data_IF_683708502812
#
_entry.id   IF_683708502812
#
_cell.length_a   1.000
_cell.length_b   1.000
_cell.length_c   1.000
_cell.angle_alpha   90.00
_cell.angle_beta   90.00
_cell.angle_gamma   90.00
#
_symmetry.space_group_name_H-M   'P 1'
#
loop_
_entity.id
_entity.type
_entity.pdbx_description
1 polymer ?
#
# COMPACT_ATOMS: atom_id res chain seq x y z
N UNK A 1 -0.84 24.78 -13.72
CA UNK A 1 -2.34 23.52 -14.16
C UNK A 1 -2.11 23.27 -12.17
N UNK A 2 -3.44 22.63 -12.34
CA UNK A 2 -3.23 21.42 -10.88
C UNK A 2 -3.48 20.34 -11.71
N UNK A 3 -2.47 19.49 -11.19
CA UNK A 3 -2.31 17.86 -11.68
C UNK A 3 -2.16 17.44 -10.54
N UNK A 4 -3.25 16.60 -10.45
CA UNK A 4 -3.06 15.37 -9.54
C UNK A 4 -3.54 13.76 -9.51
N UNK A 5 -2.49 13.37 -9.26
CA UNK A 5 -2.44 11.90 -8.54
C UNK A 5 -2.70 11.18 -7.13
N UNK A 6 -3.84 10.36 -7.88
CA UNK A 6 -3.94 9.47 -6.34
C UNK A 6 -4.54 7.50 -7.06
N UNK A 7 -4.81 6.93 -6.38
CA UNK A 7 -5.55 6.03 -6.43
C UNK A 7 -4.42 4.95 -7.67
N UNK A 8 -2.74 5.04 -7.52
CA UNK A 8 -2.07 4.93 -8.80
C UNK A 8 -1.54 3.46 -8.03
N UNK A 9 -1.89 2.61 -8.74
CA UNK A 9 -0.95 0.90 -8.04
C UNK A 9 0.36 1.22 -8.11
N UNK A 10 1.10 1.44 -9.63
CA UNK A 10 2.14 1.53 -9.98
C UNK A 10 2.42 2.45 -10.78
N UNK A 11 4.00 2.67 -11.38
CA UNK A 11 4.34 4.22 -12.13
C UNK A 11 3.54 4.13 -13.42
N UNK A 12 3.46 3.81 -13.89
CA UNK A 12 2.48 3.40 -15.27
C UNK A 12 1.18 4.20 -14.80
N UNK A 13 0.19 3.70 -14.15
CA UNK A 13 -1.16 4.20 -13.45
C UNK A 13 -0.73 5.97 -13.49
N UNK A 14 0.24 6.31 -12.71
CA UNK A 14 0.50 7.47 -12.24
C UNK A 14 0.97 8.48 -13.84
N UNK A 15 2.03 7.81 -14.75
CA UNK A 15 2.49 8.42 -15.69
C UNK A 15 1.30 8.71 -16.77
N UNK A 16 0.68 8.21 -17.05
CA UNK A 16 -0.36 7.82 -17.43
C UNK A 16 -1.46 9.22 -17.26
N UNK A 17 -2.32 9.34 -15.95
CA UNK A 17 -2.86 10.50 -15.01
C UNK A 17 -1.80 11.80 -15.74
N UNK A 18 -0.96 11.91 -15.19
CA UNK A 18 0.53 12.97 -15.36
C UNK A 18 0.32 13.44 -16.85
N UNK A 19 0.38 12.65 -17.48
CA UNK A 19 0.09 13.14 -19.42
C UNK A 19 -1.11 13.65 -19.83
N UNK A 20 -2.27 13.10 -19.04
CA UNK A 20 -3.29 14.04 -19.44
C UNK A 20 -3.25 15.09 -19.00
N UNK A 21 -2.55 15.27 -18.42
CA UNK A 21 -2.64 16.94 -17.64
C UNK A 21 -1.76 17.75 -18.44
N UNK A 22 -0.35 17.30 -18.31
CA UNK A 22 0.72 17.80 -18.98
C UNK A 22 1.71 17.51 -20.00
N UNK A 23 2.22 18.03 -20.85
CA UNK A 23 2.81 18.12 -22.45
C UNK A 23 3.54 17.39 -22.42
N UNK A 24 3.98 16.30 -21.12
CA UNK A 24 4.71 15.21 -21.36
C UNK A 24 4.52 13.96 -22.10
N UNK A 25 5.04 12.97 -22.46
CA UNK A 25 4.88 11.93 -22.74
C UNK A 25 4.74 10.59 -21.93
N UNK A 26 3.92 10.18 -21.46
CA UNK A 26 3.91 8.91 -20.48
C UNK A 26 4.90 7.67 -21.04
N UNK A 27 5.03 7.18 -22.17
CA UNK A 27 6.30 6.32 -22.38
C UNK A 27 7.63 7.22 -22.05
N UNK A 28 7.78 8.30 -22.57
CA UNK A 28 8.94 9.05 -22.01
C UNK A 28 9.33 8.91 -20.57
N UNK A 29 7.92 9.51 -19.60
CA UNK A 29 8.67 9.56 -18.24
C UNK A 29 8.85 8.04 -17.52
N UNK A 30 8.47 6.79 -18.39
CA UNK A 30 8.65 5.55 -17.26
C UNK A 30 10.00 5.27 -18.24
N UNK A 31 9.91 5.58 -19.00
CA UNK A 31 11.84 5.11 -19.66
C UNK A 31 12.37 6.16 -18.77
N UNK A 32 12.40 7.28 -18.20
CA UNK A 32 13.51 8.37 -17.91
C UNK A 32 13.31 7.93 -16.50
N UNK A 33 11.93 6.87 -15.68
CA UNK A 33 11.79 6.20 -14.02
C UNK A 33 12.61 5.43 -13.96
N UNK A 34 12.45 4.51 -15.53
CA UNK A 34 13.54 3.17 -15.74
C UNK A 34 14.98 3.07 -15.56
N UNK A 35 15.48 4.32 -15.77
CA UNK A 35 16.96 4.54 -16.12
C UNK A 35 17.90 4.58 -14.79
N UNK A 36 18.61 3.86 -15.18
CA UNK A 36 19.70 3.08 -13.69
C UNK A 36 20.12 4.68 -13.28
N UNK A 37 20.56 5.36 -14.16
CA UNK A 37 21.51 6.52 -13.06
C UNK A 37 20.18 7.19 -12.53
N UNK A 38 18.87 7.37 -13.06
CA UNK A 38 17.95 8.13 -12.46
C UNK A 38 17.60 7.82 -11.08
N UNK A 39 17.34 6.05 -11.16
CA UNK A 39 17.24 5.43 -10.07
C UNK A 39 18.24 5.62 -8.94
N UNK A 40 19.70 5.71 -8.85
CA UNK A 40 20.64 6.12 -8.34
C UNK A 40 20.66 7.51 -7.94
N UNK A 41 20.26 8.38 -8.90
CA UNK A 41 20.37 9.58 -8.42
C UNK A 41 19.44 10.11 -7.27
N UNK A 42 18.63 9.24 -7.11
CA UNK A 42 17.17 9.50 -6.32
C UNK A 42 17.49 8.44 -5.20
N UNK A 43 18.04 7.74 -5.34
CA UNK A 43 18.83 6.20 -4.04
C UNK A 43 17.41 5.89 -4.10
N UNK A 44 16.92 5.13 -5.20
CA UNK A 44 15.42 4.07 -5.25
C UNK A 44 16.02 3.01 -6.00
N UNK A 45 15.33 2.03 -5.58
CA UNK A 45 15.25 0.78 -6.56
C UNK A 45 14.10 0.55 -7.34
N UNK A 46 14.04 -0.29 -8.70
CA UNK A 46 12.67 -0.04 -9.25
C UNK A 46 11.24 0.39 -8.28
N UNK A 47 11.45 -0.95 -7.65
CA UNK A 47 10.52 -1.38 -6.79
C UNK A 47 10.33 -1.26 -5.85
N UNK A 48 10.83 0.01 -5.34
CA UNK A 48 10.64 1.14 -4.17
C UNK A 48 10.75 2.73 -4.64
N UNK A 49 10.75 2.60 -6.04
CA UNK A 49 10.18 3.78 -6.81
C UNK A 49 9.10 4.80 -6.79
N UNK A 50 8.04 3.68 -6.74
CA UNK A 50 6.65 4.32 -6.47
C UNK A 50 6.15 5.13 -5.14
N UNK A 51 7.38 4.95 -3.80
CA UNK A 51 7.35 5.66 -3.01
C UNK A 51 7.77 6.79 -2.83
N UNK A 52 8.84 7.43 -3.58
CA UNK A 52 8.86 8.96 -4.12
C UNK A 52 7.51 9.56 -4.65
N UNK A 53 7.06 8.94 -5.08
CA UNK A 53 5.34 9.79 -5.39
C UNK A 53 4.16 9.65 -4.67
N UNK A 54 4.59 10.80 -4.01
CA UNK A 54 3.25 10.77 -3.13
C UNK A 54 2.08 11.49 -3.10
N UNK A 55 0.89 11.11 -3.27
CA UNK A 55 -0.38 11.69 -4.18
C UNK A 55 -0.80 12.81 -3.58
N UNK A 56 -0.99 13.21 -4.18
CA UNK A 56 -1.64 14.80 -3.91
C UNK A 56 -2.00 15.60 -5.30
N UNK A 57 -2.26 16.82 -5.46
CA UNK A 57 -2.68 18.25 -6.17
C UNK A 57 -1.35 19.06 -6.01
N UNK A 58 -0.72 18.67 -7.24
CA UNK A 58 0.52 19.97 -7.43
C UNK A 58 0.05 21.11 -8.40
N UNK A 59 0.76 22.18 -8.31
CA UNK A 59 0.35 22.75 -9.49
C UNK A 59 1.98 22.85 -10.19
N UNK A 60 1.50 23.33 -11.56
CA UNK A 60 2.82 22.82 -12.71
C UNK A 60 2.55 23.72 -13.84
N UNK A 61 3.49 23.79 -14.38
CA UNK A 61 2.96 24.39 -15.31
C UNK A 61 2.52 23.15 -16.72
N UNK A 62 2.17 23.78 -17.94
CA UNK A 62 1.72 22.96 -18.24
C UNK A 62 2.69 22.37 -18.76
N UNK A 63 3.85 22.81 -19.86
CA UNK A 63 4.93 22.53 -20.86
C UNK A 63 6.16 22.02 -19.37
N UNK A 64 5.49 22.01 -18.62
CA UNK A 64 6.59 20.84 -17.25
C UNK A 64 6.72 19.33 -18.28
N UNK A 65 8.33 19.41 -18.36
CA UNK A 65 9.03 18.43 -19.18
C UNK A 65 8.72 17.14 -17.99
N UNK A 66 9.25 15.70 -18.50
CA UNK A 66 9.76 14.72 -18.06
C UNK A 66 10.83 14.90 -16.61
N UNK A 67 11.86 14.94 -16.85
CA UNK A 67 12.91 15.44 -16.18
C UNK A 67 12.51 16.73 -15.20
N UNK A 68 11.83 17.50 -15.13
CA UNK A 68 11.35 18.58 -14.08
C UNK A 68 9.86 17.99 -13.51
N UNK A 69 9.14 17.09 -13.97
CA UNK A 69 7.85 16.81 -13.30
C UNK A 69 9.02 15.39 -12.30
N UNK A 70 9.76 14.79 -12.59
CA UNK A 70 10.25 13.67 -11.24
C UNK A 70 11.38 14.36 -10.40
N UNK A 71 12.20 15.59 -10.62
CA UNK A 71 12.78 16.09 -9.63
C UNK A 71 11.74 17.02 -9.01
N UNK A 72 10.74 17.31 -9.39
CA UNK A 72 9.58 18.12 -8.75
C UNK A 72 9.27 17.23 -7.69
N UNK A 73 8.89 15.78 -7.94
CA UNK A 73 8.44 15.11 -7.35
C UNK A 73 9.56 14.29 -6.28
N UNK A 74 10.54 14.77 -6.31
CA UNK A 74 11.38 14.34 -5.53
C UNK A 74 12.26 15.57 -4.24
N UNK A 75 11.86 16.64 -4.64
CA UNK A 75 11.82 17.36 -3.85
C UNK A 75 10.55 17.43 -2.93
N UNK A 76 9.00 16.87 -3.49
CA UNK A 76 8.45 17.48 -2.68
C UNK A 76 8.25 15.82 -1.73
N UNK A 77 8.74 14.95 -1.86
CA UNK A 77 9.21 13.65 -1.40
C UNK A 77 10.46 14.03 -0.24
N UNK A 78 11.25 14.49 -0.47
CA UNK A 78 12.21 15.44 0.67
C UNK A 78 11.43 16.37 1.33
N UNK A 79 10.28 17.09 1.10
CA UNK A 79 9.56 18.08 1.92
C UNK A 79 8.55 17.57 2.84
N UNK A 80 8.10 16.00 2.61
CA UNK A 80 6.88 15.25 3.18
C UNK A 80 7.89 14.72 4.47
N UNK A 81 9.09 14.10 4.42
CA UNK A 81 10.33 13.18 4.85
C UNK A 81 11.19 13.99 5.59
N UNK A 82 10.46 15.29 6.06
CA UNK A 82 11.20 16.34 7.35
C UNK A 82 12.01 15.47 8.30
N UNK A 83 13.03 15.86 8.94
CA UNK A 83 13.25 15.21 10.29
C UNK A 83 12.56 14.79 10.98
N UNK A 84 11.16 15.35 11.49
CA UNK A 84 10.67 14.90 12.18
C UNK A 84 10.03 13.65 11.87
N UNK A 85 9.34 13.50 10.82
CA UNK A 85 9.19 11.69 10.23
C UNK A 85 10.17 11.01 9.92
N UNK A 86 11.13 11.38 9.39
CA UNK A 86 12.44 10.60 10.03
C UNK A 86 12.54 10.42 11.28
N UNK A 87 12.55 10.68 12.18
CA UNK A 87 12.97 10.06 13.76
C UNK A 87 11.95 9.18 14.12
N UNK A 88 10.97 9.53 13.58
CA UNK A 88 9.28 8.31 14.11
C UNK A 88 9.78 7.16 13.09
N UNK A 89 10.29 7.21 12.36
CA UNK A 89 10.75 5.48 11.52
C UNK A 89 11.06 5.13 12.17
N UNK A 90 12.70 4.91 13.22
CA UNK A 90 12.57 4.28 13.73
C UNK A 90 12.17 3.92 15.14
N UNK A 91 11.27 4.57 15.57
CA UNK A 91 10.66 4.24 16.64
C UNK A 91 9.50 3.50 16.45
N UNK A 92 9.32 2.72 15.22
CA UNK A 92 8.16 1.99 15.23
C UNK A 92 9.05 1.11 14.16
N UNK A 93 10.06 0.60 14.37
CA UNK A 93 10.89 -0.44 14.13
C UNK A 93 11.27 -0.59 12.31
N UNK A 94 11.23 0.77 11.75
CA UNK A 94 11.48 0.76 10.37
C UNK A 94 12.67 1.30 10.12
N UNK A 95 13.48 1.25 9.22
CA UNK A 95 14.76 1.93 8.88
C UNK A 95 14.33 3.39 7.69
N UNK A 96 14.01 2.95 6.84
CA UNK A 96 13.78 3.81 5.84
C UNK A 96 12.23 4.53 5.24
N UNK A 97 12.20 5.64 4.56
CA UNK A 97 11.04 6.00 4.30
C UNK A 97 10.29 5.55 3.33
N UNK A 98 11.02 4.54 2.19
CA UNK A 98 10.72 3.11 1.28
C UNK A 98 9.38 2.15 2.11
N UNK A 99 10.51 1.93 3.50
CA UNK A 99 9.95 0.87 4.38
C UNK A 99 8.17 1.42 4.56
N UNK A 100 8.10 2.77 5.30
CA UNK A 100 7.12 3.43 5.59
C UNK A 100 5.92 3.30 4.41
N UNK A 101 6.90 3.76 3.20
CA UNK A 101 5.35 3.53 2.46
C UNK A 101 4.90 2.47 1.98
N UNK A 102 5.87 1.27 1.66
CA UNK A 102 5.68 -0.10 1.80
C UNK A 102 4.48 -0.72 2.62
N UNK A 103 4.56 -0.77 4.05
CA UNK A 103 3.89 -0.78 5.07
C UNK A 103 2.49 0.00 4.84
N UNK A 104 2.34 1.12 4.54
CA UNK A 104 1.12 2.17 4.02
C UNK A 104 0.51 1.72 2.74
N UNK A 105 1.12 0.87 1.83
CA UNK A 105 0.24 0.59 0.85
C UNK A 105 -0.22 -0.83 1.17
N UNK A 106 -0.07 -1.44 2.62
CA UNK A 106 -0.77 -2.53 2.43
C UNK A 106 -1.73 -2.31 3.74
N UNK A 107 -1.64 -0.96 4.42
CA UNK A 107 -2.51 -1.00 5.39
C UNK A 107 -3.80 -0.56 4.60
N UNK A 108 -3.49 0.53 3.29
CA UNK A 108 -4.41 0.89 2.58
C UNK A 108 -4.87 0.00 1.67
N UNK A 109 -4.18 -1.10 1.35
CA UNK A 109 -5.04 -1.67 0.59
C UNK A 109 -5.90 -3.06 1.16
N UNK A 110 -5.49 -3.13 2.45
CA UNK A 110 -6.61 -3.75 3.57
C UNK A 110 -7.93 -3.09 4.11
N UNK A 111 -7.64 -1.67 4.18
CA UNK A 111 -8.65 -0.81 4.72
C UNK A 111 -8.32 0.86 3.59
N UNK A 112 -9.45 0.65 3.13
CA UNK A 112 -9.06 2.01 2.25
C UNK A 112 -10.29 2.94 2.80
N UNK A 113 -11.40 2.75 3.64
CA UNK A 113 -12.54 3.59 3.98
C UNK A 113 -12.55 3.99 5.20
N UNK A 114 -12.19 3.20 6.11
CA UNK A 114 -12.06 3.33 7.34
C UNK A 114 -10.84 3.92 7.89
N UNK A 115 -10.75 5.15 7.76
CA UNK A 115 -9.29 6.11 8.27
C UNK A 115 -8.89 5.61 9.90
N UNK A 116 -9.64 5.76 10.65
CA UNK A 116 -9.48 5.10 11.82
C UNK A 116 -8.71 3.66 12.32
N UNK A 117 -8.97 3.19 11.80
CA UNK A 117 -8.18 1.86 11.61
C UNK A 117 -6.86 1.88 11.46
N UNK A 118 -6.44 2.36 10.40
CA UNK A 118 -4.67 2.36 9.90
C UNK A 118 -3.75 2.07 11.01
N UNK A 119 -3.84 3.39 12.10
CA UNK A 119 -2.90 2.86 13.03
C UNK A 119 -3.04 1.38 13.72
N UNK A 120 -3.98 1.03 13.54
CA UNK A 120 -4.37 -0.09 14.56
C UNK A 120 -3.79 -1.29 13.51
N UNK A 121 -4.13 -1.31 12.54
CA UNK A 121 -3.80 -2.23 10.88
C UNK A 121 -2.05 -1.71 11.07
N UNK A 122 -1.99 -0.76 10.76
CA UNK A 122 -0.54 -0.43 10.96
C UNK A 122 0.46 -1.28 12.22
N UNK A 123 -0.06 -0.78 12.98
CA UNK A 123 0.36 -1.90 14.94
C UNK A 123 0.27 -3.25 15.01
N UNK A 124 -0.47 -3.62 14.07
CA UNK A 124 -0.86 -5.43 13.96
C UNK A 124 0.22 -5.57 13.06
N UNK A 125 0.86 -5.13 11.91
CA UNK A 125 1.66 -5.80 11.03
C UNK A 125 2.97 -5.39 11.58
N UNK A 126 3.62 -4.31 12.17
CA UNK A 126 4.41 -4.08 13.03
C UNK A 126 4.70 -5.20 13.88
N UNK A 127 4.00 -5.25 14.55
CA UNK A 127 3.83 -6.44 15.41
C UNK A 127 4.11 -7.85 14.90
N UNK A 128 3.47 -8.35 13.95
CA UNK A 128 4.14 -9.24 13.08
C UNK A 128 5.39 -9.11 12.18
N UNK A 129 6.00 -8.07 11.76
CA UNK A 129 7.31 -7.88 11.10
C UNK A 129 8.34 -8.14 12.86
N UNK A 130 8.05 -7.53 14.08
CA UNK A 130 9.05 -7.91 15.10
C UNK A 130 8.70 -9.38 15.59
N UNK A 131 7.39 -9.69 15.30
CA UNK A 131 7.54 -11.71 15.59
C UNK A 131 8.54 -12.44 14.48
N UNK A 132 8.77 -12.04 13.43
CA UNK A 132 9.11 -12.78 12.35
C UNK A 132 7.90 -13.72 11.44
N UNK A 133 6.58 -13.28 11.93
CA UNK A 133 5.94 -13.78 11.14
C UNK A 133 5.32 -13.11 9.84
N UNK A 134 4.80 -13.92 9.27
CA UNK A 134 4.51 -13.34 7.55
C UNK A 134 3.60 -12.59 7.02
N UNK A 135 3.60 -11.67 6.75
CA UNK A 135 2.66 -10.62 7.14
C UNK A 135 0.72 -11.15 6.43
N UNK A 136 0.94 -11.67 5.66
CA UNK A 136 0.06 -12.81 4.88
C UNK A 136 -1.24 -11.64 4.52
N UNK A 137 -0.76 -10.70 3.98
CA UNK A 137 -1.54 -9.55 3.42
C UNK A 137 -2.16 -10.25 1.97
N UNK A 138 -3.41 -10.37 1.98
CA UNK A 138 -3.80 -10.54 0.48
C UNK A 138 -3.75 -9.71 -0.01
N UNK A 139 -4.22 -7.79 -0.56
CA UNK A 139 -3.55 -7.18 -1.40
C UNK A 139 -2.09 -6.96 -2.14
N UNK A 140 -0.96 -8.17 -1.46
CA UNK A 140 -0.16 -8.49 -1.82
C UNK A 140 0.10 -9.55 -2.64
N UNK A 141 -0.33 -10.42 -3.06
CA UNK A 141 -0.54 -11.59 -3.73
C UNK A 141 -1.38 -11.16 -4.83
N UNK A 142 -2.74 -9.75 -4.63
CA UNK A 142 -3.44 -9.52 -5.29
C UNK A 142 -3.00 -8.71 -6.41
N UNK A 143 -1.56 -7.70 -6.37
CA UNK A 143 -0.60 -7.01 -6.92
C UNK A 143 0.27 -7.93 -7.56
N UNK A 144 0.65 -9.27 -7.38
CA UNK A 144 1.35 -9.95 -8.07
C UNK A 144 0.66 -10.66 -9.67
N UNK A 145 -0.61 -10.81 -9.15
CA UNK A 145 -1.79 -11.62 -9.94
C UNK A 145 -1.63 -10.12 -11.54
N UNK A 146 -1.85 -8.84 -10.69
CA UNK A 146 -2.23 -7.52 -11.44
C UNK A 146 -4.23 -7.74 -11.91
N UNK A 147 -4.27 -6.83 -13.01
CA UNK A 147 -5.32 -7.33 -13.85
C UNK A 147 -5.88 -8.56 -13.87
N UNK A 148 -5.19 -9.78 -13.75
CA UNK A 148 -5.75 -11.03 -13.95
C UNK A 148 -6.90 -11.30 -13.61
N UNK A 149 -6.82 -10.56 -12.16
CA UNK A 149 -7.93 -11.05 -10.77
C UNK A 149 -9.01 -9.89 -10.77
N UNK A 150 -9.34 -8.82 -11.98
CA UNK A 150 -10.02 -8.30 -12.53
C UNK A 150 -10.90 -8.93 -12.75
N UNK A 151 -12.83 -9.03 -11.65
CA UNK A 151 -13.88 -9.30 -12.00
C UNK A 151 -13.91 -10.83 -11.17
N UNK A 152 -12.75 -11.62 -10.79
CA UNK A 152 -12.57 -12.78 -9.90
C UNK A 152 -13.42 -12.72 -8.71
N UNK A 153 -14.36 -13.10 -8.53
CA UNK A 153 -15.32 -12.95 -7.23
C UNK A 153 -15.08 -13.33 -5.93
N UNK A 154 -14.22 -14.55 -6.34
CA UNK A 154 -13.56 -15.44 -5.03
C UNK A 154 -12.17 -15.79 -5.37
N UNK A 155 -11.48 -15.43 -3.99
CA UNK A 155 -9.93 -15.71 -4.02
C UNK A 155 -9.69 -17.36 -3.77
N UNK A 156 -9.20 -18.25 -4.64
CA UNK A 156 -8.60 -19.56 -4.83
C UNK A 156 -7.54 -19.63 -3.47
N UNK A 157 -7.07 -20.81 -3.28
CA UNK A 157 -5.65 -21.16 -2.57
C UNK A 157 -4.85 -21.05 -3.42
N UNK A 158 -4.84 -21.48 -4.82
CA UNK A 158 -4.19 -21.23 -5.88
C UNK A 158 -3.30 -20.09 -6.24
N UNK A 159 -4.42 -18.89 -6.08
CA UNK A 159 -3.95 -16.82 -5.90
C UNK A 159 -3.15 -16.56 -4.84
N UNK A 160 -3.09 -17.34 -3.89
CA UNK A 160 -2.36 -17.05 -2.45
C UNK A 160 -1.10 -17.96 -3.27
N UNK A 161 -1.00 -18.73 -3.46
CA UNK A 161 0.36 -19.40 -3.55
C UNK A 161 1.08 -18.96 -4.87
N UNK A 162 0.86 -17.80 -5.82
CA UNK A 162 1.55 -17.35 -6.60
C UNK A 162 2.89 -17.39 -6.23
N UNK A 163 4.27 -17.51 -6.96
CA UNK A 163 5.26 -17.44 -6.68
C UNK A 163 5.94 -15.86 -7.13
N UNK A 164 6.28 -15.34 -6.44
CA UNK A 164 5.94 -13.61 -6.35
C UNK A 164 7.00 -12.98 -5.03
N UNK A 165 7.66 -11.90 -5.49
CA UNK A 165 8.36 -11.48 -4.32
C UNK A 165 7.59 -10.50 -3.28
N UNK A 166 6.27 -9.84 -4.04
CA UNK A 166 5.80 -9.14 -3.12
C UNK A 166 4.75 -10.13 -2.39
N UNK A 167 4.25 -11.43 -2.95
CA UNK A 167 3.51 -12.70 -1.75
C UNK A 167 3.73 -12.98 -0.56
N UNK A 168 3.48 -11.61 0.56
CA UNK A 168 3.74 -11.65 2.17
C UNK A 168 3.25 -13.14 2.41
N UNK A 169 2.42 -14.24 2.00
CA UNK A 169 1.93 -15.22 2.33
C UNK A 169 3.73 -16.40 2.17
N UNK A 170 4.08 -15.92 1.46
CA UNK A 170 4.92 -16.41 1.16
C UNK A 170 6.76 -16.02 1.75
N UNK A 171 6.84 -14.82 1.40
CA UNK A 171 7.85 -14.06 2.03
C UNK A 171 7.58 -13.66 3.89
N UNK A 172 9.22 -13.10 4.40
CA UNK A 172 8.48 -12.61 6.18
C UNK A 172 8.96 -10.87 5.39
N UNK A 173 8.44 -10.42 6.26
CA UNK A 173 8.96 -8.99 6.62
C UNK A 173 8.30 -8.49 5.37
N UNK A 174 8.53 -7.23 5.03
CA UNK A 174 7.96 -6.27 4.24
C UNK A 174 8.41 -6.53 2.69
N UNK A 175 7.59 -6.54 1.58
CA UNK A 175 7.53 -7.28 0.05
C UNK A 175 8.86 -5.58 -0.49
N UNK A 176 9.67 -6.20 -1.41
CA UNK A 176 10.65 -4.81 -1.98
C UNK A 176 10.13 -3.95 -2.36
N UNK A 177 9.21 -3.08 -2.44
CA UNK A 177 8.62 -2.21 -2.66
C UNK A 177 7.06 -1.31 -2.46
N UNK A 178 6.26 -0.47 -2.36
CA UNK A 178 4.84 -0.71 -2.52
C UNK A 178 3.56 -0.60 -3.58
N UNK A 179 3.07 -1.17 -2.69
CA UNK A 179 1.76 -1.90 -4.22
C UNK A 179 1.00 -1.23 -4.39
N UNK A 180 1.05 0.00 -3.87
CA UNK A 180 -0.03 1.20 -4.11
C UNK A 180 0.30 2.55 -4.07
N UNK A 181 0.60 4.13 -4.38
CA UNK A 181 0.72 5.21 -4.02
C UNK A 181 0.14 5.65 -2.89
N UNK A 182 0.06 4.92 -1.51
CA UNK A 182 -0.84 5.56 -0.76
C UNK A 182 -1.48 7.38 -0.49
N UNK A 183 -2.31 7.51 -0.07
CA UNK A 183 -2.43 8.81 0.48
C UNK A 183 -1.37 9.49 1.28
N UNK A 184 -1.28 10.14 1.70
CA UNK A 184 0.05 10.75 2.42
C UNK A 184 -0.34 10.69 4.44
N UNK A 185 -1.83 10.81 4.72
CA UNK A 185 -2.37 10.25 5.94
C UNK A 185 -2.22 9.11 6.35
N UNK A 186 -2.07 7.96 5.48
CA UNK A 186 -1.53 6.51 5.51
C UNK A 186 -0.26 6.59 6.34
N UNK A 187 0.66 7.06 5.48
CA UNK A 187 1.79 7.15 5.74
C UNK A 187 2.03 7.78 7.13
N UNK A 188 1.31 8.94 7.44
CA UNK A 188 1.14 9.82 8.95
C UNK A 188 1.19 8.74 10.00
N UNK A 189 0.11 7.82 9.65
CA UNK A 189 -1.29 6.66 10.43
C UNK A 189 0.19 5.93 10.51
N UNK A 190 0.65 5.01 9.72
CA UNK A 190 1.98 4.34 10.28
C UNK A 190 2.55 4.74 10.99
N UNK A 191 3.76 5.98 10.93
CA UNK A 191 4.18 6.68 11.59
C UNK A 191 3.58 6.55 12.82
N UNK A 192 2.28 6.87 13.14
CA UNK A 192 1.93 6.99 14.69
C UNK A 192 0.89 5.83 14.70
N UNK A 193 1.79 4.43 14.27
CA UNK A 193 0.56 3.82 14.99
C UNK A 193 0.44 3.12 15.77
N UNK A 194 -0.96 2.46 16.33
CA UNK A 194 -1.53 2.18 17.41
C UNK A 194 -0.34 1.36 18.46
N UNK A 195 -0.17 1.66 19.68
CA UNK A 195 0.37 0.32 20.23
C UNK A 195 -0.48 -0.85 20.54
N UNK A 196 -1.02 -1.76 19.36
CA UNK A 196 -1.48 -2.63 19.76
C UNK A 196 -0.36 -3.99 20.89
N UNK A 197 -1.68 -5.38 20.68
CA UNK A 197 -0.95 -6.52 21.02
C UNK A 197 -1.52 -7.38 19.95
N UNK A 198 -2.27 -6.55 18.68
CA UNK A 198 -3.05 -7.67 17.73
C UNK A 198 -2.20 -8.62 16.91
N UNK A 199 -2.53 -9.32 16.53
CA UNK A 199 -1.43 -10.12 15.13
C UNK A 199 -2.43 -10.50 14.17
N UNK A 200 -3.70 -10.21 14.25
CA UNK A 200 -4.59 -11.12 13.63
C UNK A 200 -5.95 -9.86 13.92
N UNK A 201 -6.29 -10.27 12.14
CA UNK A 201 -7.61 -8.87 12.08
C UNK A 201 -8.60 -9.94 10.95
N UNK A 202 -9.75 -9.83 10.68
CA UNK A 202 -10.63 -10.13 9.86
C UNK A 202 -12.14 -9.92 9.97
N UNK A 203 -13.09 -9.55 8.52
CA UNK A 203 -13.80 -8.44 8.59
C UNK A 203 -15.15 -8.77 9.26
N UNK A 204 -15.88 -7.69 10.05
CA UNK A 204 -16.89 -7.70 10.98
C UNK A 204 -18.16 -8.46 10.34
N UNK A 205 -18.92 -8.85 10.82
CA UNK A 205 -20.18 -9.57 10.04
C UNK A 205 -21.71 -8.53 9.87
N UNK A 206 -21.12 -7.01 9.89
CA UNK A 206 -22.09 -6.06 9.28
C UNK A 206 -21.81 -4.82 8.65
N UNK A 207 -21.53 -5.18 7.58
CA UNK A 207 -21.52 -4.89 6.09
C UNK A 207 -20.71 -3.44 6.90
N UNK A 208 -20.06 -3.25 7.55
CA UNK A 208 -19.21 -1.63 8.00
C UNK A 208 -18.03 -1.49 7.45
N UNK A 209 -17.63 -2.67 6.54
CA UNK A 209 -16.08 -2.66 5.94
C UNK A 209 -14.85 -2.72 6.91
N UNK A 210 -15.46 -2.70 8.31
CA UNK A 210 -14.17 -2.76 9.38
C UNK A 210 -13.91 -3.98 9.85
N UNK A 211 -12.84 -4.30 10.57
CA UNK A 211 -12.22 -5.38 11.36
C UNK A 211 -12.61 -5.87 12.62
N UNK A 212 -12.72 -6.80 12.94
CA UNK A 212 -12.18 -7.81 14.21
C UNK A 212 -10.97 -7.70 14.48
N UNK A 213 -9.82 -7.27 15.45
CA UNK A 213 -8.37 -7.72 15.52
C UNK A 213 -8.68 -8.89 17.26
N UNK A 214 -7.69 -9.51 16.67
CA UNK A 214 -7.15 -10.59 17.42
C UNK A 214 -5.74 -10.39 17.97
N UNK A 215 -5.61 -10.84 19.26
CA UNK A 215 -4.38 -11.14 19.95
C UNK A 215 -3.58 -12.87 19.23
N UNK A 216 -4.97 -13.96 19.73
CA UNK A 216 -4.76 -15.36 19.96
C UNK A 216 -5.03 -15.96 18.36
N UNK A 217 -4.57 -16.86 18.18
CA UNK A 217 -5.21 -17.93 17.11
C UNK A 217 -6.42 -17.96 17.75
N UNK A 218 -6.69 -18.74 18.34
CA UNK A 218 -8.03 -18.78 19.04
C UNK A 218 -9.38 -18.02 18.46
N UNK A 219 -8.89 -16.82 19.39
CA UNK A 219 -9.49 -15.52 19.12
C UNK A 219 -10.22 -15.27 17.58
N UNK A 220 -9.21 -15.62 16.93
CA UNK A 220 -9.13 -15.00 15.27
C UNK A 220 -9.91 -16.07 14.49
N UNK A 221 -9.94 -17.38 15.30
CA UNK A 221 -10.61 -18.46 14.37
C UNK A 221 -12.11 -18.60 14.68
N UNK A 222 -12.50 -17.96 16.02
CA UNK A 222 -13.90 -17.48 16.35
C UNK A 222 -14.39 -16.56 15.60
N UNK A 223 -13.53 -15.50 15.42
CA UNK A 223 -14.28 -14.59 14.70
C UNK A 223 -14.31 -14.81 13.02
N UNK A 224 -13.54 -15.74 12.57
CA UNK A 224 -13.22 -16.08 11.34
C UNK A 224 -14.58 -16.88 11.03
N UNK A 225 -14.95 -17.87 12.09
CA UNK A 225 -16.22 -18.67 11.95
C UNK A 225 -17.71 -17.66 12.11
N UNK A 226 -17.70 -16.92 12.49
CA UNK A 226 -18.82 -15.68 12.81
C UNK A 226 -19.04 -15.14 11.54
N UNK A 227 -17.79 -14.53 11.21
CA UNK A 227 -17.82 -13.93 9.67
C UNK A 227 -18.40 -14.89 8.45
N UNK A 228 -17.46 -16.34 8.44
CA UNK A 228 -18.20 -17.25 7.33
C UNK A 228 -19.41 -17.34 7.70
N UNK A 229 -20.13 -17.99 8.97
CA UNK A 229 -21.48 -17.87 8.89
C UNK A 229 -22.50 -17.34 8.75
N UNK A 230 -21.99 -15.84 9.18
CA UNK A 230 -23.07 -14.69 8.37
C UNK A 230 -22.76 -14.17 6.74
N UNK A 231 -21.68 -14.55 6.56
CA UNK A 231 -21.35 -14.42 4.81
C UNK A 231 -22.24 -15.64 4.42
N UNK A 232 -22.02 -16.57 4.56
CA UNK A 232 -23.49 -17.80 4.28
C UNK A 232 -24.42 -17.46 4.24
N UNK A 233 -25.37 -17.14 5.19
CA UNK A 233 -26.90 -16.45 5.66
C UNK A 233 -26.93 -15.47 4.18
N UNK A 234 -26.17 -14.31 4.18
CA UNK A 234 -26.48 -13.54 3.23
C UNK A 234 -26.36 -13.58 1.78
N UNK A 235 -25.53 -14.78 1.39
CA UNK A 235 -25.14 -15.23 -0.19
C UNK A 235 -26.84 -15.98 -0.26
N UNK A 236 -27.30 -16.86 0.79
CA UNK A 236 -28.84 -17.52 0.96
C UNK A 236 -29.64 -16.47 0.40
N UNK A 237 -29.90 -15.33 1.64
CA UNK A 237 -30.69 -14.25 0.91
C UNK A 237 -30.88 -13.44 -0.28
N UNK A 238 -29.63 -13.60 -1.08
CA UNK A 238 -29.57 -13.09 -2.22
C UNK A 238 -29.83 -13.49 -3.40
N UNK A 239 -29.86 -15.11 -2.89
CA UNK A 239 -30.33 -16.15 -3.73
C UNK A 239 -31.90 -16.54 -4.01
N UNK A 240 -32.78 -15.90 -2.90
CA UNK A 240 -34.23 -15.82 -3.06
C UNK A 240 -35.04 -14.68 -3.15
#
# INVERSE_FOLDING_TARGET
IPVTFNNCRTIYDMAEKVSRCLALDSASLISLLQDKRNLAKYGFSLEQLPAMFIPNTYNMFYDTDEQEFVQRMANEFKLFWNDARKAQISRIGLQTPSEVSTLASIVYGEQSVNADEWPIIAGLYLNRIKKGIKLQSDPTFKFCWGDQLNGVQRLLAIHRNIDCPYNTYKIKGLPPGPINMPPSAVLDAVLNAAEVNFIFMCAKPDYSGRHNFAVTGEEHMRNARIFQNWLTLEQKKKKQ
#
